data_IF_118713032110
#
_entry.id   IF_118713032110
#
_cell.length_a   1.000
_cell.length_b   1.000
_cell.length_c   1.000
_cell.angle_alpha   90.00
_cell.angle_beta   90.00
_cell.angle_gamma   90.00
#
_symmetry.space_group_name_H-M   'P 1'
#
loop_
_entity.id
_entity.type
_entity.pdbx_description
1 polymer ?
#
# COMPACT_ATOMS: atom_id res chain seq x y z
N UNK A 1 -11.78 13.47 -11.02
CA UNK A 1 -10.71 13.45 -11.42
C UNK A 1 -10.16 13.37 -12.57
N UNK A 2 -10.05 14.65 -13.77
CA UNK A 2 -9.59 14.41 -14.95
C UNK A 2 -8.24 14.61 -14.56
N UNK A 3 -7.85 13.00 -15.15
CA UNK A 3 -6.23 12.59 -14.85
C UNK A 3 -5.18 13.00 -16.10
N UNK A 4 -5.91 13.52 -17.37
CA UNK A 4 -5.61 13.99 -18.53
C UNK A 4 -4.86 15.46 -18.49
N UNK A 5 -5.83 16.13 -17.94
CA UNK A 5 -5.34 17.41 -17.68
C UNK A 5 -4.81 17.61 -16.53
N UNK A 6 -4.62 16.62 -15.67
CA UNK A 6 -3.36 16.87 -14.54
C UNK A 6 -1.99 16.05 -15.17
N UNK A 7 -2.14 15.53 -16.27
CA UNK A 7 -0.58 14.83 -16.45
C UNK A 7 -0.28 16.18 -17.75
N UNK A 8 -0.85 17.19 -18.02
CA UNK A 8 -0.77 17.93 -18.99
C UNK A 8 -0.53 19.04 -18.33
N UNK A 9 -0.62 19.53 -16.90
CA UNK A 9 0.03 20.40 -15.91
C UNK A 9 0.73 20.09 -14.81
N UNK A 10 1.71 18.82 -14.90
CA UNK A 10 2.56 18.27 -14.29
C UNK A 10 3.76 18.84 -15.19
N UNK A 11 5.13 19.15 -14.43
CA UNK A 11 6.31 19.37 -14.68
C UNK A 11 6.68 17.80 -15.15
N UNK A 12 7.73 18.06 -15.82
CA UNK A 12 8.93 16.80 -15.61
C UNK A 12 9.60 16.15 -14.32
N UNK A 13 9.49 17.24 -13.75
CA UNK A 13 10.44 16.75 -12.06
C UNK A 13 9.50 16.38 -11.44
N UNK A 14 8.07 16.77 -11.33
CA UNK A 14 6.73 16.14 -10.75
C UNK A 14 6.07 14.60 -11.09
N UNK A 15 6.48 15.12 -12.27
CA UNK A 15 6.24 13.56 -12.99
C UNK A 15 7.42 12.40 -12.83
N UNK A 16 8.65 12.96 -12.78
CA UNK A 16 10.04 11.71 -12.49
C UNK A 16 9.77 11.47 -10.78
N UNK A 17 9.67 13.00 -10.05
CA UNK A 17 9.12 12.53 -8.52
C UNK A 17 7.97 11.54 -8.38
N UNK A 18 7.08 11.57 -8.56
CA UNK A 18 5.93 10.47 -8.53
C UNK A 18 6.34 8.80 -8.99
N UNK A 19 7.13 8.88 -9.69
CA UNK A 19 7.38 7.72 -10.16
C UNK A 19 8.87 7.22 -8.95
N UNK A 20 9.21 7.97 -8.55
CA UNK A 20 10.25 7.99 -7.58
C UNK A 20 10.12 7.28 -6.50
N UNK A 21 9.25 7.64 -5.73
CA UNK A 21 8.64 7.75 -4.14
C UNK A 21 9.45 8.58 -3.29
N UNK A 22 9.10 9.11 -2.22
CA UNK A 22 9.49 10.20 -1.40
C UNK A 22 10.21 9.61 0.00
N UNK A 23 9.77 7.98 0.16
CA UNK A 23 10.40 7.06 1.72
C UNK A 23 9.89 6.21 1.14
N UNK A 24 10.59 5.36 2.06
CA UNK A 24 10.60 3.76 1.89
C UNK A 24 9.20 3.22 1.53
N UNK A 25 7.70 3.40 1.66
CA UNK A 25 6.63 3.37 1.50
C UNK A 25 5.54 4.06 0.79
N UNK A 26 6.42 5.28 0.32
CA UNK A 26 5.55 6.61 0.37
C UNK A 26 6.07 6.88 -0.98
N UNK A 27 4.40 7.65 -2.02
CA UNK A 27 5.09 8.69 -3.12
C UNK A 27 4.84 9.98 -2.81
N UNK A 28 5.66 10.63 -3.87
CA UNK A 28 5.67 11.95 -3.65
C UNK A 28 4.63 12.51 -3.78
N UNK A 29 3.89 13.90 -2.88
CA UNK A 29 2.76 14.54 -3.25
C UNK A 29 2.97 15.84 -4.19
N UNK A 30 1.91 16.01 -4.93
CA UNK A 30 1.67 17.22 -6.00
C UNK A 30 0.83 18.09 -5.05
N UNK A 31 0.97 18.96 -4.16
CA UNK A 31 0.10 19.55 -3.91
C UNK A 31 -0.99 20.73 -4.72
N UNK A 32 -0.14 21.39 -5.40
CA UNK A 32 -0.68 22.28 -6.21
C UNK A 32 -1.52 21.53 -6.84
N UNK A 33 -1.67 20.66 -7.37
CA UNK A 33 -2.64 19.55 -8.18
C UNK A 33 -3.77 18.50 -7.28
N UNK A 34 -3.33 18.98 -5.97
CA UNK A 34 -4.50 18.48 -5.36
C UNK A 34 -4.02 16.51 -5.49
N UNK A 35 -2.92 16.09 -5.47
CA UNK A 35 -2.12 14.74 -5.43
C UNK A 35 -1.90 14.12 -4.12
N UNK A 36 -2.61 13.71 -3.06
CA UNK A 36 -1.70 13.31 -2.23
C UNK A 36 0.10 12.40 -2.10
N UNK A 37 0.43 12.08 -1.23
CA UNK A 37 1.01 10.73 -0.84
C UNK A 37 -0.01 10.21 -0.57
N UNK A 38 0.12 8.35 -1.30
CA UNK A 38 0.21 7.50 -1.38
C UNK A 38 1.11 6.50 -0.34
N UNK A 39 0.40 5.76 0.63
CA UNK A 39 0.86 5.53 1.85
C UNK A 39 0.48 3.85 1.00
N UNK A 40 1.78 2.61 0.53
CA UNK A 40 1.91 1.24 0.72
C UNK A 40 2.81 0.36 1.61
N UNK A 41 2.06 -0.90 1.39
CA UNK A 41 2.93 -1.74 2.48
C UNK A 41 3.10 -3.06 2.18
N UNK A 42 3.93 -3.98 2.64
CA UNK A 42 3.81 -4.82 2.19
C UNK A 42 2.81 -6.04 2.71
N UNK A 43 2.28 -7.27 2.26
CA UNK A 43 1.76 -8.08 3.09
C UNK A 43 0.99 -9.01 2.60
N UNK A 44 1.13 -9.76 1.28
CA UNK A 44 0.13 -10.89 0.72
C UNK A 44 -0.91 -11.60 1.77
N UNK A 45 -0.10 -12.07 2.58
CA UNK A 45 -1.00 -12.92 4.10
C UNK A 45 -1.01 -12.00 5.44
N UNK A 46 -0.97 -10.91 5.61
CA UNK A 46 -1.20 -9.99 6.32
C UNK A 46 -0.23 -8.64 5.83
N UNK A 47 -0.92 -7.00 6.87
CA UNK A 47 -0.08 -6.02 6.76
C UNK A 47 1.31 -6.39 7.36
N UNK A 48 2.11 -5.57 6.63
CA UNK A 48 4.13 -5.69 7.18
C UNK A 48 3.59 -3.84 7.78
N UNK A 49 3.16 -2.95 8.41
CA UNK A 49 3.48 -1.29 8.03
C UNK A 49 4.78 -1.41 9.43
N UNK A 50 5.27 -0.59 9.08
CA UNK A 50 6.51 -0.32 9.54
C UNK A 50 6.27 0.77 10.85
N UNK A 51 6.85 0.45 12.24
CA UNK A 51 7.12 1.44 12.95
C UNK A 51 8.00 2.65 12.07
N UNK A 52 7.35 3.96 12.56
CA UNK A 52 8.09 5.11 12.16
C UNK A 52 9.71 5.17 12.62
N UNK A 53 10.28 5.32 12.23
CA UNK A 53 12.30 5.28 12.63
C UNK A 53 12.38 4.01 12.34
N UNK A 54 11.94 3.09 12.01
CA UNK A 54 12.26 1.91 11.81
C UNK A 54 13.40 1.64 11.23
N UNK A 55 13.86 0.48 10.60
CA UNK A 55 15.44 -0.02 9.97
C UNK A 55 14.86 -0.39 8.77
N UNK A 56 13.85 0.48 7.58
CA UNK A 56 13.47 -0.17 6.64
C UNK A 56 12.90 -1.97 6.23
N UNK A 57 11.99 -1.95 7.41
CA UNK A 57 11.40 -3.32 7.15
C UNK A 57 12.02 -4.95 8.15
N UNK A 58 13.54 -4.41 8.04
CA UNK A 58 14.36 -5.27 8.97
C UNK A 58 13.96 -6.19 10.27
N UNK A 59 13.39 -4.85 11.13
CA UNK A 59 12.64 -5.50 12.32
C UNK A 59 12.14 -3.79 13.45
N UNK A 60 10.59 -4.56 14.13
CA UNK A 60 9.30 -4.10 14.21
C UNK A 60 8.56 -3.59 13.51
N UNK A 61 7.74 -3.95 13.01
CA UNK A 61 6.69 -3.69 12.25
C UNK A 61 5.22 -3.59 13.31
N UNK A 62 4.35 -3.06 13.00
CA UNK A 62 3.06 -2.96 13.82
C UNK A 62 2.18 -3.99 13.44
N UNK A 63 1.96 -4.64 15.08
CA UNK A 63 0.81 -5.91 14.88
C UNK A 63 -0.36 -5.93 13.99
N UNK A 64 -0.61 -6.63 13.07
CA UNK A 64 -1.32 -7.19 12.25
C UNK A 64 -1.76 -8.64 12.01
N UNK A 65 -2.81 -9.02 11.68
CA UNK A 65 -3.13 -10.38 11.32
C UNK A 65 -2.39 -11.35 10.55
N UNK A 66 -2.00 -12.12 10.97
CA UNK A 66 -0.65 -13.23 9.74
C UNK A 66 -2.18 -14.28 9.45
N UNK A 67 -2.70 -14.30 8.22
CA UNK A 67 -3.49 -14.76 7.14
C UNK A 67 -2.67 -16.28 6.96
N UNK A 68 -2.96 -17.16 6.48
CA UNK A 68 -2.63 -18.56 5.89
C UNK A 68 -1.87 -18.49 4.39
N UNK A 69 -0.49 -18.56 4.27
CA UNK A 69 -0.36 -18.24 3.25
C UNK A 69 -0.71 -18.60 1.86
N UNK A 70 -0.17 -18.06 0.79
CA UNK A 70 -1.00 -18.38 -1.19
C UNK A 70 -1.37 -19.75 -0.81
N UNK A 71 0.01 -20.78 -0.52
CA UNK A 71 -0.26 -21.96 -0.46
C UNK A 71 -1.48 -22.77 0.16
N UNK A 72 -1.64 -22.27 1.40
CA UNK A 72 -2.44 -22.48 1.77
C UNK A 72 -3.80 -22.40 1.82
N UNK A 73 -4.22 -21.19 1.56
CA UNK A 73 -5.32 -20.61 0.76
C UNK A 73 -5.98 -21.07 -0.49
N UNK A 74 -4.84 -21.05 -1.33
CA UNK A 74 -5.27 -21.80 -2.74
C UNK A 74 -5.65 -22.99 -2.41
N UNK A 75 -5.08 -24.13 -1.59
CA UNK A 75 -5.64 -25.77 -1.43
C UNK A 75 -6.95 -25.55 -0.75
N UNK A 76 -7.43 -24.83 -0.42
CA UNK A 76 -9.05 -24.91 0.17
C UNK A 76 -10.03 -24.63 -1.16
N UNK A 77 -9.75 -24.41 -2.24
CA UNK A 77 -10.40 -24.24 -3.66
C UNK A 77 -11.43 -23.57 -3.26
N UNK A 78 -11.46 -22.80 -1.84
CA UNK A 78 -12.98 -22.31 -1.71
C UNK A 78 -12.54 -20.40 -1.84
N UNK A 79 -13.02 -20.14 -3.03
CA UNK A 79 -12.81 -18.13 -3.43
C UNK A 79 -13.34 -17.73 -2.06
N UNK A 80 -14.70 -17.82 -1.72
CA UNK A 80 -15.04 -16.93 -0.71
C UNK A 80 -14.36 -17.15 1.04
N UNK A 81 -13.28 -18.14 1.12
CA UNK A 81 -12.72 -17.74 2.21
C UNK A 81 -11.26 -16.84 1.40
N UNK A 82 -11.10 -16.96 0.44
CA UNK A 82 -9.78 -16.06 -0.50
C UNK A 82 -10.59 -14.60 0.36
N UNK A 83 -12.00 -13.95 -0.30
CA UNK A 83 -12.50 -13.00 -0.84
C UNK A 83 -12.47 -12.39 1.13
N UNK A 84 -12.79 -13.15 1.97
CA UNK A 84 -13.00 -12.50 3.27
C UNK A 84 -11.83 -12.30 3.89
N UNK A 85 -10.42 -13.13 3.70
CA UNK A 85 -9.50 -12.84 3.73
C UNK A 85 -8.56 -11.12 3.17
N UNK A 86 -9.43 -11.00 1.95
CA UNK A 86 -8.80 -9.69 1.33
C UNK A 86 -9.74 -8.48 1.99
N UNK A 87 -11.09 -9.35 2.20
CA UNK A 87 -11.53 -7.43 3.24
C UNK A 87 -11.35 -7.31 4.51
N UNK A 88 -10.74 -8.39 5.04
CA UNK A 88 -10.20 -8.27 6.54
C UNK A 88 -8.93 -7.51 6.33
N UNK A 89 -7.74 -7.68 5.67
CA UNK A 89 -6.69 -7.23 5.40
C UNK A 89 -7.04 -6.05 4.75
N UNK A 90 -8.17 -5.62 4.22
CA UNK A 90 -8.36 -3.84 3.83
C UNK A 90 -9.04 -3.77 5.05
N UNK A 91 -9.48 -3.86 5.75
CA UNK A 91 -10.02 -3.12 7.40
C UNK A 91 -8.70 -2.94 7.70
N UNK A 92 -7.93 -3.84 7.95
CA UNK A 92 -6.95 -3.29 8.53
C UNK A 92 -5.92 -2.33 7.98
N UNK A 93 -5.83 -2.56 7.20
CA UNK A 93 -5.18 -1.21 5.61
C UNK A 93 -5.58 0.02 6.34
N UNK A 94 -6.91 0.00 6.34
CA UNK A 94 -7.66 1.15 6.24
C UNK A 94 -7.31 1.78 7.79
N UNK A 95 -6.95 1.19 8.78
CA UNK A 95 -6.82 1.49 10.27
C UNK A 95 -5.83 2.08 9.95
N UNK A 96 -4.57 1.45 9.21
CA UNK A 96 -3.11 1.82 9.26
C UNK A 96 -2.90 3.18 8.25
N UNK A 97 -3.84 3.48 7.80
CA UNK A 97 -3.78 4.53 6.23
C UNK A 97 -3.20 4.13 4.85
N UNK A 98 -2.86 2.80 5.12
CA UNK A 98 -2.65 2.33 3.84
C UNK A 98 -3.52 2.26 2.91
N UNK A 99 -2.69 2.64 1.24
CA UNK A 99 -3.82 2.99 0.34
C UNK A 99 -3.47 1.72 -0.93
N UNK A 100 -2.59 1.63 -0.98
CA UNK A 100 -2.18 0.04 -1.44
C UNK A 100 -0.95 -0.67 -1.05
N UNK A 101 -1.65 -2.17 -1.21
CA UNK A 101 -1.56 -3.39 -0.73
C UNK A 101 -0.43 -4.05 -1.59
N UNK A 102 0.98 -4.55 -1.31
CA UNK A 102 1.71 -4.89 -2.23
C UNK A 102 1.61 -6.58 -1.76
N UNK A 103 2.14 -7.24 -2.96
CA UNK A 103 1.95 -8.95 -2.75
C UNK A 103 2.60 -9.62 -3.67
#
# INVERSE_FOLDING_TARGET
MDVENIIKELTLEEKAALVSGTDFMYTNPVPRLGIPSVRMSDGPHGLRVQKEGGDNGVTGSEPATCFPTAASTASSWNPDNTYKMGEAIAEEALHYGINVLLG
#
